data_IF_241434773059
#
_entry.id   IF_241434773059
#
_cell.length_a   1.000
_cell.length_b   1.000
_cell.length_c   1.000
_cell.angle_alpha   90.00
_cell.angle_beta   90.00
_cell.angle_gamma   90.00
#
_symmetry.space_group_name_H-M   'P 1'
#
loop_
_entity.id
_entity.type
_entity.pdbx_description
1 polymer ?
#
# COMPACT_ATOMS: atom_id res chain seq x y z
N UNK A 1 6.60 19.37 -3.33
CA UNK A 1 6.25 17.48 -3.40
C UNK A 1 6.77 17.19 -2.67
N UNK A 2 6.18 16.49 -1.15
CA UNK A 2 6.83 15.90 -0.30
C UNK A 2 7.51 14.26 -0.81
N UNK A 3 8.60 14.06 -0.73
CA UNK A 3 8.60 12.37 -0.79
C UNK A 3 8.45 11.96 0.31
N UNK A 4 7.84 10.49 0.14
CA UNK A 4 8.04 9.90 1.35
C UNK A 4 9.07 8.78 1.55
N UNK A 5 9.92 9.24 2.75
CA UNK A 5 10.47 7.71 3.07
C UNK A 5 10.26 6.78 3.43
N UNK A 6 10.65 5.68 3.36
CA UNK A 6 10.13 4.28 4.41
C UNK A 6 10.08 4.66 5.46
N UNK A 7 10.01 5.65 6.38
CA UNK A 7 9.79 5.38 7.66
C UNK A 7 8.39 6.06 7.63
N UNK A 8 8.06 7.17 6.81
CA UNK A 8 6.88 8.41 6.84
C UNK A 8 5.80 7.11 5.98
N UNK A 9 6.07 6.09 5.33
CA UNK A 9 5.77 4.70 4.68
C UNK A 9 4.91 4.41 5.54
N UNK A 10 6.08 3.58 6.48
CA UNK A 10 4.76 2.59 7.58
C UNK A 10 3.99 3.06 8.37
N UNK A 11 4.85 4.80 8.76
CA UNK A 11 3.56 5.42 9.83
C UNK A 11 1.88 6.03 9.28
N UNK A 12 2.65 6.16 7.92
CA UNK A 12 0.81 5.71 7.60
C UNK A 12 0.52 4.93 7.41
N UNK A 13 1.08 3.72 6.64
CA UNK A 13 0.22 2.47 6.30
C UNK A 13 0.02 2.30 8.13
N UNK A 14 0.64 2.50 9.32
CA UNK A 14 0.25 1.72 10.60
C UNK A 14 -1.18 2.83 11.00
N UNK A 15 -1.19 3.48 10.78
CA UNK A 15 -1.99 4.40 10.73
C UNK A 15 -3.12 4.17 9.85
N UNK A 16 -3.62 4.21 8.71
CA UNK A 16 -4.11 3.64 7.76
C UNK A 16 -4.65 2.28 8.63
N UNK A 17 -4.37 1.46 9.04
CA UNK A 17 -3.94 0.14 9.99
C UNK A 17 -5.35 0.52 11.06
N UNK A 18 -4.66 1.18 11.60
CA UNK A 18 -5.22 1.75 13.10
C UNK A 18 -6.81 2.39 12.68
N UNK A 19 -7.12 2.89 12.05
CA UNK A 19 -8.67 3.42 11.51
C UNK A 19 -9.42 2.18 10.96
N UNK A 20 -8.82 1.52 10.04
CA UNK A 20 -9.43 0.16 9.84
C UNK A 20 -9.97 -0.66 10.97
N UNK A 21 -9.06 -0.87 11.68
CA UNK A 21 -9.24 -2.13 13.07
C UNK A 21 -9.82 -1.28 13.78
N UNK A 22 -10.58 -0.06 14.22
CA UNK A 22 -11.13 0.52 15.26
C UNK A 22 -12.51 0.81 14.38
N UNK A 23 -12.47 0.20 12.90
CA UNK A 23 -13.87 -0.20 12.46
C UNK A 23 -13.81 -1.70 12.21
N UNK A 24 -13.05 -2.67 12.67
CA UNK A 24 -13.58 -3.79 12.72
C UNK A 24 -13.15 -4.45 11.27
N UNK A 25 -12.53 -3.23 10.80
CA UNK A 25 -11.92 -3.74 9.36
C UNK A 25 -10.13 -4.49 9.05
N UNK A 26 -10.44 -5.21 8.26
CA UNK A 26 -8.87 -5.45 7.89
C UNK A 26 -8.03 -5.31 6.11
N UNK A 27 -7.44 -4.47 5.89
CA UNK A 27 -6.44 -4.26 4.87
C UNK A 27 -5.82 -4.55 4.14
N UNK A 28 -6.23 -5.54 3.41
CA UNK A 28 -5.28 -6.49 2.44
C UNK A 28 -4.66 -5.73 1.56
N UNK A 29 -3.67 -5.12 0.86
CA UNK A 29 -2.57 -4.31 0.20
C UNK A 29 -1.59 -5.38 -0.92
N UNK A 30 -1.55 -5.25 -1.98
CA UNK A 30 -0.47 -5.96 -2.60
C UNK A 30 0.14 -4.58 -3.46
N UNK A 31 1.45 -4.02 -2.47
CA UNK A 31 2.37 -2.46 -3.01
C UNK A 31 2.77 -3.05 -4.28
N UNK A 32 3.24 -2.28 -5.23
CA UNK A 32 3.71 -2.60 -6.41
C UNK A 32 4.76 -0.97 -7.02
N UNK A 33 5.70 -1.47 -7.90
CA UNK A 33 6.45 -0.22 -8.11
C UNK A 33 7.48 0.29 -7.06
N UNK A 34 7.64 1.61 -7.69
CA UNK A 34 8.26 1.96 -6.37
C UNK A 34 7.98 2.20 -5.08
N UNK A 35 7.13 1.45 -4.18
CA UNK A 35 6.67 0.89 -2.92
C UNK A 35 7.51 0.03 -2.37
N UNK A 36 7.29 -1.28 -3.48
CA UNK A 36 7.79 -2.26 -3.21
C UNK A 36 9.39 -2.12 -3.10
N UNK A 37 10.22 -1.00 -3.49
CA UNK A 37 11.36 -0.97 -3.51
C UNK A 37 12.00 -0.41 -2.46
N UNK A 38 11.23 1.02 -1.81
CA UNK A 38 11.40 1.25 -0.66
C UNK A 38 11.21 0.51 0.41
N UNK A 39 9.96 -0.50 0.38
CA UNK A 39 9.43 -0.94 1.97
C UNK A 39 10.38 -2.41 1.77
N UNK A 40 10.40 -3.10 0.61
CA UNK A 40 11.03 -4.61 0.36
C UNK A 40 12.59 -4.69 0.47
N UNK A 41 12.81 -4.16 -0.28
CA UNK A 41 14.45 -4.03 -0.49
C UNK A 41 15.01 -2.21 -0.44
N UNK A 42 15.20 -1.92 0.35
CA UNK A 42 15.86 -0.31 0.62
C UNK A 42 16.63 0.07 -0.04
N UNK A 43 16.00 -0.16 -1.54
CA UNK A 43 17.06 0.26 -2.99
C UNK A 43 16.89 1.70 -3.59
N UNK A 44 15.49 2.45 -2.75
CA UNK A 44 15.27 3.67 -3.30
C UNK A 44 15.14 4.46 -1.90
N UNK A 45 15.79 5.81 -1.30
CA UNK A 45 15.60 6.05 0.01
C UNK A 45 14.33 6.80 0.08
N UNK A 46 12.82 7.17 -1.06
CA UNK A 46 12.11 7.95 -1.03
C UNK A 46 11.00 7.49 -2.48
N UNK A 47 9.83 7.71 -2.49
CA UNK A 47 8.76 7.73 -3.56
C UNK A 47 7.57 8.43 -3.02
N UNK A 48 7.17 8.85 -4.31
CA UNK A 48 6.13 10.53 -4.28
C UNK A 48 4.88 9.95 -3.77
N UNK A 49 4.55 8.51 -4.15
CA UNK A 49 3.67 7.78 -3.89
C UNK A 49 3.56 5.71 -3.35
N UNK A 50 2.64 5.40 -2.95
CA UNK A 50 2.56 4.03 -2.77
C UNK A 50 1.23 4.06 -3.65
N UNK A 51 1.95 3.14 -4.80
CA UNK A 51 0.96 1.67 -5.62
C UNK A 51 0.80 0.97 -5.00
N UNK A 52 -0.76 0.86 -4.92
CA UNK A 52 -1.19 -0.23 -4.69
C UNK A 52 -2.35 -1.04 -4.71
N UNK A 53 -3.00 -2.58 -5.09
CA UNK A 53 -3.62 -3.16 -5.09
C UNK A 53 -4.67 -3.21 -3.99
N UNK A 54 -5.49 -2.62 -3.59
CA UNK A 54 -6.95 -2.81 -2.90
C UNK A 54 -7.19 -4.55 -3.34
N UNK A 55 -7.03 -5.61 -2.09
CA UNK A 55 -7.62 -6.72 -2.29
C UNK A 55 -8.50 -6.81 -1.19
N UNK A 56 -8.86 -6.43 -0.08
CA UNK A 56 -9.79 -6.22 1.33
C UNK A 56 -9.32 -5.09 1.48
N UNK A 57 -10.79 -4.27 2.41
CA UNK A 57 -12.16 -4.85 2.06
C UNK A 57 -12.28 -4.42 1.12
N UNK A 58 -13.74 -4.53 0.25
CA UNK A 58 -14.55 -5.30 -0.83
C UNK A 58 -14.80 -3.51 -1.16
N UNK A 59 -15.49 -2.88 -0.11
CA UNK A 59 -15.56 -1.25 -0.28
C UNK A 59 -14.22 -0.43 -0.38
N UNK A 60 -13.81 -0.09 -1.38
CA UNK A 60 -12.56 0.68 -1.65
C UNK A 60 -13.20 2.41 -1.45
N UNK A 61 -14.49 3.06 -1.27
CA UNK A 61 -14.93 4.23 -0.89
C UNK A 61 -14.25 4.32 0.50
N UNK A 62 -14.84 3.21 1.23
CA UNK A 62 -14.00 2.99 2.84
C UNK A 62 -12.67 3.40 2.92
N UNK A 63 -12.06 2.71 2.04
CA UNK A 63 -10.33 2.68 2.49
C UNK A 63 -9.92 4.22 2.07
N UNK A 64 -10.61 4.45 0.55
CA UNK A 64 -10.05 6.24 0.44
C UNK A 64 -10.46 6.84 1.12
N UNK A 65 -11.46 6.85 1.89
CA UNK A 65 -11.82 7.77 3.08
C UNK A 65 -11.08 7.70 4.72
N UNK A 66 -10.13 6.48 4.74
CA UNK A 66 -9.44 6.55 5.65
C UNK A 66 -7.98 6.56 5.11
N UNK A 67 -7.87 6.70 3.60
CA UNK A 67 -6.49 7.28 3.06
C UNK A 67 -6.04 9.00 3.10
N UNK A 68 -7.50 9.39 2.66
CA UNK A 68 -7.59 10.92 2.93
C UNK A 68 -7.47 11.27 4.11
N UNK A 69 -7.62 10.64 5.39
CA UNK A 69 -7.93 11.10 6.24
C UNK A 69 -6.34 11.09 7.27
N UNK A 70 -5.49 9.84 6.85
CA UNK A 70 -3.98 9.73 6.98
C UNK A 70 -3.19 11.19 6.04
N UNK A 71 -3.86 11.10 5.23
CA UNK A 71 -3.05 12.71 4.08
C UNK A 71 -3.81 13.71 4.79
N UNK A 72 -4.97 13.89 5.28
CA UNK A 72 -4.93 15.09 6.13
C UNK A 72 -3.97 15.10 7.32
N UNK A 73 -3.84 14.35 8.35
CA UNK A 73 -3.36 13.71 8.83
C UNK A 73 -1.88 14.35 9.81
N UNK A 74 -1.34 14.19 8.48
CA UNK A 74 0.51 14.20 8.08
C UNK A 74 0.95 14.94 7.21
N UNK A 75 -0.32 16.01 6.76
CA UNK A 75 -0.32 16.82 5.58
C UNK A 75 0.59 16.07 4.05
N UNK A 76 -0.21 14.89 3.93
CA UNK A 76 -0.07 14.31 2.38
C UNK A 76 -0.58 14.88 1.51
N UNK A 77 -0.39 14.51 0.50
CA UNK A 77 -1.51 14.80 -1.02
C UNK A 77 -2.53 13.07 -0.89
N UNK A 78 -3.86 13.72 -1.34
CA UNK A 78 -5.01 13.02 -0.89
C UNK A 78 -4.69 11.53 -1.74
N UNK A 79 -3.95 11.48 -2.43
CA UNK A 79 -3.40 10.03 -3.32
C UNK A 79 -1.98 9.36 -2.99
N UNK A 80 -1.55 9.76 -1.73
CA UNK A 80 -0.34 9.32 -1.20
C UNK A 80 -0.30 7.71 -1.43
N UNK A 81 -1.32 7.23 -1.14
CA UNK A 81 -1.36 5.95 -1.50
C UNK A 81 -2.90 6.02 -2.45
N UNK A 82 -2.54 4.97 -3.57
CA UNK A 82 -2.93 5.56 -5.35
C UNK A 82 -3.28 3.86 -5.62
N UNK A 83 -4.50 3.63 -6.35
CA UNK A 83 -4.36 2.25 -6.96
C UNK A 83 -4.09 2.45 -9.08
N UNK A 84 -2.62 2.81 -8.83
CA UNK A 84 -1.98 3.56 -10.43
C UNK A 84 -1.84 2.56 -11.16
N UNK A 85 -1.70 1.20 -10.61
CA UNK A 85 -1.24 0.42 -11.05
C UNK A 85 -2.56 -0.74 -11.50
N UNK A 86 -3.82 -0.32 -11.02
CA UNK A 86 -4.94 -1.19 -11.58
C UNK A 86 -4.83 -1.52 -12.88
N UNK A 87 -4.70 -0.90 -14.23
CA UNK A 87 -4.58 -0.89 -15.47
C UNK A 87 -3.24 -1.14 -15.55
N UNK A 88 -2.20 -1.91 -15.45
CA UNK A 88 -1.31 -2.78 -15.59
C UNK A 88 -1.17 -4.65 -15.03
N UNK A 89 -1.94 -4.59 -14.12
CA UNK A 89 -2.46 -5.57 -13.55
C UNK A 89 -3.24 -6.50 -13.54
N UNK A 90 -3.29 -7.39 -14.89
CA UNK A 90 -3.99 -8.76 -15.08
C UNK A 90 -3.47 -9.75 -14.25
N UNK A 91 -3.91 -10.30 -13.86
CA UNK A 91 -3.34 -11.25 -12.81
C UNK A 91 -2.35 -11.42 -11.53
N UNK A 92 -2.46 -10.24 -10.96
CA UNK A 92 -1.51 -9.81 -9.85
C UNK A 92 -2.23 -10.88 -8.79
N UNK A 93 -0.96 -11.67 -8.21
CA UNK A 93 -1.43 -12.64 -7.11
C UNK A 93 -0.68 -12.05 -5.82
N UNK A 94 -1.37 -12.16 -4.49
CA UNK A 94 -0.35 -11.49 -3.57
C UNK A 94 0.32 -12.90 -3.47
N UNK A 95 1.71 -11.72 -2.86
CA UNK A 95 2.90 -12.96 -2.94
C UNK A 95 3.54 -12.81 -1.57
N UNK A 96 4.80 -12.90 -0.84
CA UNK A 96 5.40 -12.50 0.42
C UNK A 96 4.79 -11.15 1.12
N UNK A 97 4.46 -11.03 2.25
CA UNK A 97 4.31 -9.55 2.84
C UNK A 97 5.58 -8.75 3.18
N UNK A 98 5.48 -8.00 2.89
CA UNK A 98 6.20 -6.87 2.95
C UNK A 98 5.79 -5.51 4.24
N UNK A 99 5.03 -6.13 4.89
CA UNK A 99 4.59 -5.67 5.99
C UNK A 99 3.30 -6.14 6.71
N UNK A 100 3.39 -6.07 8.26
CA UNK A 100 2.41 -6.41 8.67
C UNK A 100 1.82 -5.62 10.17
N UNK A 101 1.51 -4.89 10.09
CA UNK A 101 1.02 -3.84 11.41
C UNK A 101 -0.81 -4.34 11.59
N UNK A 102 -1.21 -3.88 13.07
CA UNK A 102 -2.85 -3.90 13.56
C UNK A 102 -3.47 -2.90 12.10
N UNK A 103 -4.57 -4.34 11.57
CA UNK A 103 -5.51 -3.62 10.96
C UNK A 103 -5.18 -3.49 9.01
N UNK A 104 -3.95 -4.13 8.92
CA UNK A 104 -3.27 -3.95 7.66
C UNK A 104 -2.13 -4.46 7.21
N UNK A 105 -2.09 -5.67 6.65
CA UNK A 105 -1.71 -6.58 5.98
C UNK A 105 -1.03 -5.74 4.43
N UNK A 106 0.27 -5.70 3.82
CA UNK A 106 1.12 -4.96 2.91
C UNK A 106 1.89 -6.43 2.53
N UNK A 107 1.59 -6.76 1.26
CA UNK A 107 2.10 -7.85 0.09
C UNK A 107 2.95 -7.08 -0.96
N UNK A 108 3.91 -7.69 -1.27
CA UNK A 108 4.59 -7.79 -2.73
C UNK A 108 3.90 -8.60 -3.79
N UNK A 109 3.95 -8.57 -4.97
CA UNK A 109 3.49 -9.41 -6.04
C UNK A 109 4.08 -10.82 -5.80
N UNK A 110 2.86 -11.43 -6.16
CA UNK A 110 3.92 -12.81 -6.52
C UNK A 110 4.74 -13.39 -7.70
N UNK A 111 6.15 -13.39 -7.76
CA UNK A 111 6.88 -13.34 -8.94
C UNK A 111 5.93 -14.45 -9.21
N UNK A 112 5.57 -14.19 -11.11
CA UNK A 112 5.13 -15.00 -11.79
C UNK A 112 6.62 -15.76 -12.07
N UNK A 113 6.71 -16.93 -11.00
CA UNK A 113 7.53 -18.14 -11.79
C UNK A 113 7.60 -17.88 -13.38
N UNK A 114 8.30 -17.67 -14.26
CA UNK A 114 8.20 -17.24 -15.85
C UNK A 114 7.83 -19.24 -15.64
N UNK A 115 6.57 -19.35 -16.59
CA UNK A 115 5.74 -19.95 -16.98
C UNK A 115 7.24 -19.52 -18.67
N UNK A 116 8.21 -20.44 -18.45
CA UNK A 116 9.20 -20.28 -19.75
C UNK A 116 10.04 -21.84 -19.62
N UNK A 117 9.02 -22.88 -19.75
CA UNK A 117 9.45 -23.66 -20.81
C UNK A 117 8.09 -24.31 -21.33
#
# INVERSE_FOLDING_TARGET
MALLDRDEIIRSLQRLGQLAAAEGEVIRLVAVGGAVMVLGFNARLSTRDVDALILAPSDIGRVRNWVKKVADEQGWPDDWLNDGAKGFLIGVSAGPILLEVPGIVVQRPLRASHCLQ
#
